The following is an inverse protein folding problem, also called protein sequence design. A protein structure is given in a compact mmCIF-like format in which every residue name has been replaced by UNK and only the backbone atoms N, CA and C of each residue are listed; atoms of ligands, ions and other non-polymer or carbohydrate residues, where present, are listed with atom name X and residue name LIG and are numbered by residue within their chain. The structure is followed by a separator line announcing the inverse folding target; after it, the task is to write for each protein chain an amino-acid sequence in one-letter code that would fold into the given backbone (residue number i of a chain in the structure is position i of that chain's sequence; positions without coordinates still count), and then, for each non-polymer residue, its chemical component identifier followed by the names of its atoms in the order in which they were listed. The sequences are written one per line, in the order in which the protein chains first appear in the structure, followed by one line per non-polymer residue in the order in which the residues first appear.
data_IF_853965875250
#
_entry.id   IF_853965875250
#
_cell.length_a   1.000
_cell.length_b   1.000
_cell.length_c   1.000
_cell.angle_alpha   90.00
_cell.angle_beta   90.00
_cell.angle_gamma   90.00
#
_symmetry.space_group_name_H-M   'P 1'
#
loop_
_entity.id
_entity.type
_entity.pdbx_description
1 polymer ?
#
# COMPACT_ATOMS: atom_id res chain seq x y z
N UNK A 1 -31.10 -7.55 18.08
CA UNK A 1 -31.01 -7.36 19.50
C UNK A 1 -30.54 -6.15 20.28
N UNK A 2 -29.59 -5.57 19.77
CA UNK A 2 -28.64 -4.56 19.63
C UNK A 2 -29.83 -3.23 18.96
N UNK A 3 -30.34 -3.43 17.98
CA UNK A 3 -31.33 -2.49 16.90
C UNK A 3 -32.18 -2.16 18.37
N UNK A 4 -33.15 -3.52 18.68
CA UNK A 4 -34.15 -3.12 19.37
C UNK A 4 -34.09 -2.28 20.87
N UNK A 5 -32.68 -2.69 21.49
CA UNK A 5 -32.62 -1.41 22.17
C UNK A 5 -32.39 0.18 21.72
N UNK A 6 -31.70 0.45 20.53
CA UNK A 6 -31.67 1.62 20.28
C UNK A 6 -32.96 2.19 19.65
N UNK A 7 -33.88 1.13 19.22
CA UNK A 7 -35.09 1.50 18.94
C UNK A 7 -36.05 2.10 19.80
N UNK A 8 -35.65 1.86 21.34
CA UNK A 8 -36.13 1.80 22.66
C UNK A 8 -35.44 3.23 23.28
N UNK A 9 -34.77 4.04 22.70
CA UNK A 9 -33.79 4.68 23.40
C UNK A 9 -32.47 4.37 24.21
N UNK A 10 -32.45 3.51 24.01
CA UNK A 10 -31.71 2.62 25.05
C UNK A 10 -29.81 2.34 24.39
N UNK A 11 -29.63 3.39 23.74
CA UNK A 11 -28.45 3.18 22.85
C UNK A 11 -27.07 3.05 23.62
N UNK A 12 -27.22 3.70 24.88
CA UNK A 12 -25.69 3.14 25.71
C UNK A 12 -26.15 1.58 26.52
N UNK A 13 -27.15 1.21 26.55
CA UNK A 13 -27.22 -0.24 26.94
C UNK A 13 -26.85 -1.20 25.88
N UNK A 14 -27.32 -0.84 24.86
CA UNK A 14 -27.31 -1.61 23.53
C UNK A 14 -25.44 -1.59 23.18
N UNK A 15 -24.66 -0.62 23.15
CA UNK A 15 -23.13 -0.59 23.30
C UNK A 15 -22.93 -0.83 24.30
N UNK A 16 -23.00 -1.03 25.38
CA UNK A 16 -22.13 -1.85 26.58
C UNK A 16 -22.30 -3.12 26.47
N UNK A 17 -23.62 -3.42 25.87
CA UNK A 17 -23.71 -5.16 25.70
C UNK A 17 -22.82 -5.58 24.85
N UNK A 18 -22.60 -4.88 23.49
CA UNK A 18 -21.83 -5.42 22.59
C UNK A 18 -20.32 -5.53 23.14
N UNK A 19 -20.03 -4.12 23.35
CA UNK A 19 -18.53 -3.93 24.06
C UNK A 19 -18.43 -5.42 25.13
N UNK A 20 -18.96 -5.86 26.14
CA UNK A 20 -18.61 -6.41 26.40
C UNK A 20 -18.87 -8.30 25.82
N UNK A 21 -19.75 -8.18 24.65
CA UNK A 21 -20.02 -9.52 24.30
C UNK A 21 -18.83 -9.41 23.08
N UNK A 22 -17.93 -8.37 22.74
CA UNK A 22 -16.47 -8.63 21.78
C UNK A 22 -15.48 -8.98 23.35
N UNK A 23 -15.80 -8.27 24.29
CA UNK A 23 -14.30 -8.46 25.34
C UNK A 23 -14.20 -9.63 25.93
N UNK A 24 -15.28 -10.90 25.67
CA UNK A 24 -15.55 -11.92 25.54
C UNK A 24 -15.17 -13.09 24.99
N UNK A 25 -14.73 -12.63 23.86
CA UNK A 25 -14.71 -13.25 22.66
C UNK A 25 -15.55 -14.38 22.24
N UNK A 26 -16.98 -13.62 22.23
CA UNK A 26 -17.80 -14.76 22.35
C UNK A 26 -18.65 -14.82 20.71
N UNK A 27 -19.50 -16.01 20.57
CA UNK A 27 -19.87 -16.51 18.67
C UNK A 27 -20.03 -15.05 18.13
N UNK A 28 -19.60 -14.77 16.86
CA UNK A 28 -19.95 -13.62 16.50
C UNK A 28 -19.18 -12.46 16.54
N UNK A 29 -17.83 -11.91 16.88
CA UNK A 29 -17.35 -10.93 17.38
C UNK A 29 -17.55 -10.18 15.69
N UNK A 30 -17.31 -10.54 14.43
CA UNK A 30 -16.89 -9.82 13.67
C UNK A 30 -18.34 -8.69 13.32
N UNK A 31 -19.50 -9.73 13.08
CA UNK A 31 -20.34 -8.83 13.34
C UNK A 31 -20.96 -8.12 14.53
N UNK A 32 -20.73 -8.27 15.67
CA UNK A 32 -21.07 -7.15 16.70
C UNK A 32 -19.90 -5.87 16.77
N UNK A 33 -18.39 -5.96 15.88
CA UNK A 33 -17.77 -5.06 15.89
C UNK A 33 -18.22 -4.00 14.76
N UNK A 34 -18.64 -5.26 13.19
CA UNK A 34 -18.90 -3.68 12.29
C UNK A 34 -20.07 -3.47 13.11
N UNK A 35 -21.03 -3.44 13.55
CA UNK A 35 -22.61 -2.88 13.98
C UNK A 35 -22.08 -2.04 14.83
N UNK A 36 -21.08 -2.10 15.81
CA UNK A 36 -20.28 -0.84 16.74
C UNK A 36 -20.17 -0.39 16.16
N UNK A 37 -19.27 -0.49 15.24
CA UNK A 37 -18.65 0.70 14.17
C UNK A 37 -19.13 1.51 13.36
N UNK A 38 -20.45 1.08 12.82
CA UNK A 38 -21.53 2.11 11.86
C UNK A 38 -22.21 2.79 12.81
N UNK A 39 -22.29 1.70 14.33
CA UNK A 39 -23.38 3.09 15.13
C UNK A 39 -22.35 4.06 15.89
N UNK A 40 -21.49 3.99 15.85
CA UNK A 40 -20.46 4.85 16.28
C UNK A 40 -20.21 6.33 14.91
N UNK A 41 -19.65 5.76 14.26
CA UNK A 41 -19.72 7.02 13.09
C UNK A 41 -21.44 7.51 12.71
N UNK A 42 -22.65 6.82 12.95
CA UNK A 42 -23.63 7.56 12.84
C UNK A 42 -23.77 8.17 13.61
N UNK A 43 -22.98 8.00 14.85
CA UNK A 43 -23.57 8.86 16.37
C UNK A 43 -22.85 10.03 16.13
N UNK A 44 -21.57 9.90 15.33
CA UNK A 44 -19.89 10.82 15.11
C UNK A 44 -19.39 10.47 16.21
N UNK A 45 -19.28 9.19 17.24
CA UNK A 45 -18.03 9.22 18.24
C UNK A 45 -17.65 8.83 17.67
N UNK A 46 -16.32 9.51 16.64
CA UNK A 46 -14.71 9.07 16.05
C UNK A 46 -14.17 8.38 17.11
N UNK A 47 -14.09 8.82 18.44
CA UNK A 47 -13.20 8.38 19.62
C UNK A 47 -13.73 7.10 19.68
N UNK A 48 -14.81 5.75 19.82
CA UNK A 48 -14.87 4.82 19.47
C UNK A 48 -14.83 4.15 18.27
N UNK A 49 -15.03 4.47 16.99
CA UNK A 49 -14.52 4.14 15.55
C UNK A 49 -12.77 4.06 15.96
N UNK A 50 -12.01 5.12 16.45
CA UNK A 50 -10.82 4.97 16.78
C UNK A 50 -10.45 4.12 17.40
N UNK A 51 -11.09 3.76 18.28
CA UNK A 51 -10.70 2.49 19.25
C UNK A 51 -10.74 1.48 18.81
N UNK A 52 -11.77 1.20 18.27
CA UNK A 52 -12.25 -0.31 17.25
C UNK A 52 -10.88 -0.93 15.99
N UNK A 53 -11.12 0.65 15.25
CA UNK A 53 -9.95 0.42 13.74
C UNK A 53 -8.75 0.56 14.60
N UNK A 54 -8.25 0.88 15.54
CA UNK A 54 -6.91 0.43 16.02
C UNK A 54 -6.79 -0.91 16.53
N UNK A 55 -7.83 -1.09 17.79
CA UNK A 55 -7.84 -2.81 18.17
C UNK A 55 -7.93 -3.60 17.18
N UNK A 56 -8.45 -3.30 15.61
CA UNK A 56 -8.43 -4.01 14.75
C UNK A 56 -7.16 -4.15 14.36
N UNK A 57 -6.77 -3.03 13.76
CA UNK A 57 -5.23 -3.03 13.02
C UNK A 57 -4.18 -3.17 14.03
N UNK A 58 -4.08 -3.65 15.30
CA UNK A 58 -2.90 -4.09 15.98
C UNK A 58 -3.34 -5.80 16.02
N UNK A 59 -4.10 -6.05 15.87
CA UNK A 59 -4.54 -7.70 15.95
C UNK A 59 -4.39 -8.12 14.38
N UNK A 60 -4.58 -7.38 13.40
CA UNK A 60 -4.28 -7.59 11.65
C UNK A 60 -3.94 -6.42 11.11
N UNK A 61 -2.25 -6.53 10.93
CA UNK A 61 -1.92 -5.16 10.45
C UNK A 61 -2.03 -4.90 9.07
N UNK A 62 -2.72 -3.92 8.26
CA UNK A 62 -3.17 -4.22 6.74
C UNK A 62 -3.08 -2.68 6.44
N UNK A 63 -2.50 -2.32 5.03
CA UNK A 63 -3.07 -1.13 4.50
C UNK A 63 -4.37 -0.13 4.56
N UNK A 64 -5.24 -1.04 4.24
CA UNK A 64 -6.84 -0.91 4.88
C UNK A 64 -7.13 -0.64 5.76
N UNK A 65 -6.68 -0.99 7.08
CA UNK A 65 -6.94 -1.45 8.32
C UNK A 65 -6.29 0.18 9.17
N UNK A 66 -4.99 0.09 8.28
CA UNK A 66 -4.47 1.61 8.48
C UNK A 66 -5.11 2.82 7.79
N UNK A 67 -5.55 2.52 6.81
CA UNK A 67 -5.99 4.48 5.82
C UNK A 67 -7.49 4.24 7.37
N UNK A 68 -8.23 2.96 7.29
CA UNK A 68 -9.42 3.51 8.21
C UNK A 68 -9.24 3.93 9.56
N UNK A 69 -8.04 3.14 10.26
CA UNK A 69 -8.20 3.77 11.77
C UNK A 69 -7.41 5.30 11.35
N UNK A 70 -6.64 5.82 10.38
CA UNK A 70 -5.92 7.60 10.13
C UNK A 70 -7.56 8.22 10.09
N UNK A 71 -8.31 7.53 9.29
CA UNK A 71 -9.63 8.77 9.16
C UNK A 71 -10.29 8.87 10.20
N UNK A 72 -10.50 7.94 10.88
CA UNK A 72 -10.72 7.78 12.17
C UNK A 72 -10.03 8.69 13.22
N UNK A 73 -9.40 8.23 13.59
CA UNK A 73 -8.00 8.82 14.02
C UNK A 73 -7.80 10.58 14.04
N UNK A 74 -8.12 11.07 12.59
CA UNK A 74 -7.81 12.22 11.80
C UNK A 74 -9.35 12.96 12.49
N UNK A 75 -10.65 12.19 12.35
CA UNK A 75 -11.94 12.65 12.98
C UNK A 75 -12.43 13.14 14.17
N UNK A 76 -11.25 12.70 14.73
CA UNK A 76 -11.34 12.23 16.41
C UNK A 76 -10.01 13.40 17.17
N UNK A 77 -9.18 14.20 16.92
CA UNK A 77 -8.17 14.71 16.77
C UNK A 77 -6.80 13.86 17.59
N UNK A 78 -7.00 12.65 17.05
CA UNK A 78 -6.46 11.85 17.51
C UNK A 78 -4.96 11.44 16.87
N UNK A 79 -4.78 11.51 15.68
CA UNK A 79 -3.89 11.11 14.77
C UNK A 79 -2.36 10.79 15.05
N UNK A 80 -2.19 12.39 15.51
CA UNK A 80 -0.82 12.58 15.70
C UNK A 80 -0.33 11.82 16.48
N UNK A 81 -0.94 11.17 17.37
CA UNK A 81 -0.26 10.63 18.90
C UNK A 81 -0.37 8.81 18.15
N UNK A 82 -1.26 8.31 17.82
CA UNK A 82 -1.56 7.36 17.41
C UNK A 82 -1.09 6.91 16.05
N UNK A 83 -0.40 7.59 14.98
CA UNK A 83 0.27 7.37 13.79
C UNK A 83 1.78 6.99 14.32
N UNK A 84 2.88 7.36 14.95
CA UNK A 84 3.98 6.71 15.02
C UNK A 84 3.60 5.29 15.73
N UNK A 85 2.73 5.27 16.75
CA UNK A 85 2.50 3.84 17.10
C UNK A 85 2.27 2.62 16.25
N UNK A 86 1.16 3.17 15.12
CA UNK A 86 1.01 2.43 13.84
C UNK A 86 1.73 1.79 12.89
N UNK A 87 2.56 3.34 12.91
CA UNK A 87 3.81 2.53 12.00
C UNK A 87 5.11 2.19 12.25
N UNK A 88 5.16 1.64 13.75
CA UNK A 88 6.07 0.88 14.24
C UNK A 88 5.46 -0.52 14.28
N UNK A 89 4.31 -0.74 14.67
CA UNK A 89 3.72 -1.44 14.31
C UNK A 89 3.66 -2.28 12.51
N UNK A 90 3.87 -1.84 12.09
CA UNK A 90 4.03 -2.26 10.46
C UNK A 90 5.07 -2.50 10.16
N UNK A 91 6.22 -1.60 10.68
CA UNK A 91 7.81 -1.73 11.19
C UNK A 91 8.31 -3.31 11.73
N UNK A 92 7.49 -3.39 12.69
CA UNK A 92 8.15 -4.64 13.33
C UNK A 92 7.16 -5.65 13.13
N UNK A 93 6.23 -5.85 11.71
CA UNK A 93 5.76 -7.31 11.44
C UNK A 93 6.12 -7.70 10.50
N UNK A 94 7.97 -7.09 10.09
CA UNK A 94 8.71 -7.72 9.05
C UNK A 94 8.12 -7.87 7.58
N UNK A 95 6.68 -7.30 7.49
CA UNK A 95 6.21 -7.37 6.11
C UNK A 95 6.27 -5.97 5.69
N UNK A 96 7.76 -5.73 4.64
CA UNK A 96 8.17 -4.73 3.97
C UNK A 96 7.04 -4.41 3.39
N UNK A 97 6.44 -4.93 2.76
CA UNK A 97 5.53 -4.50 1.46
C UNK A 97 4.07 -3.59 2.17
N UNK A 98 3.89 -3.55 2.96
CA UNK A 98 2.59 -3.17 4.24
C UNK A 98 3.48 -1.78 4.67
N UNK A 99 4.48 -2.00 5.15
CA UNK A 99 5.36 -0.66 5.79
C UNK A 99 5.74 0.13 4.39
N UNK A 100 5.52 -0.32 3.60
CA UNK A 100 6.26 0.83 2.00
C UNK A 100 5.12 1.20 1.85
N UNK A 101 3.74 0.74 1.79
CA UNK A 101 2.46 0.99 1.11
C UNK A 101 1.95 1.74 2.19
N UNK A 102 2.25 1.77 3.47
CA UNK A 102 1.69 2.68 4.60
C UNK A 102 2.61 4.03 4.25
N UNK A 103 3.75 4.22 3.61
CA UNK A 103 4.97 4.92 3.88
C UNK A 103 4.41 5.98 2.90
N UNK A 104 3.99 5.17 1.53
CA UNK A 104 3.37 5.94 0.13
C UNK A 104 1.79 6.92 0.35
N UNK A 105 1.37 6.00 1.19
CA UNK A 105 0.30 6.56 2.10
C UNK A 105 -0.13 8.00 2.95
N UNK A 106 0.92 8.26 3.36
CA UNK A 106 1.22 9.10 4.49
C UNK A 106 2.53 9.93 3.45
N UNK A 107 2.91 9.69 1.95
CA UNK A 107 3.57 10.64 1.48
C UNK A 107 4.97 10.70 1.72
N UNK A 108 5.16 10.03 2.74
CA UNK A 108 6.83 9.65 2.99
C UNK A 108 7.43 9.58 2.27
N UNK A 109 7.77 9.79 0.71
CA UNK A 109 8.12 8.89 -0.28
C UNK A 109 9.28 8.80 0.04
N UNK A 110 10.72 9.88 0.79
CA UNK A 110 12.29 9.82 0.87
C UNK A 110 12.63 8.66 2.16
N UNK A 111 11.33 8.41 2.83
CA UNK A 111 11.51 7.23 3.40
C UNK A 111 11.56 5.71 3.15
N UNK A 112 10.43 5.81 2.36
CA UNK A 112 10.07 4.82 1.26
C UNK A 112 11.30 3.95 0.25
N UNK A 113 12.13 5.03 -0.41
CA UNK A 113 13.00 4.83 -0.98
C UNK A 113 14.31 4.53 -0.29
N UNK A 114 14.21 5.47 0.96
CA UNK A 114 15.38 4.61 1.89
C UNK A 114 15.45 3.34 2.24
N UNK A 115 14.03 3.03 2.66
CA UNK A 115 14.10 1.85 3.00
C UNK A 115 14.10 0.64 2.15
N UNK A 116 13.20 0.80 0.87
CA UNK A 116 13.47 -0.18 -0.49
C UNK A 116 15.22 -0.37 -0.78
N UNK A 117 15.99 0.86 -1.07
CA UNK A 117 17.47 0.74 -1.78
C UNK A 117 18.38 -0.47 -0.24
N UNK A 118 17.32 -0.45 1.01
CA UNK A 118 18.09 -1.16 2.22
C UNK A 118 17.87 -2.45 2.73
N UNK A 119 16.59 -3.20 1.04
CA UNK A 119 15.80 -4.54 1.24
C UNK A 119 16.38 -5.19 0.58
N UNK A 120 16.42 -6.28 0.46
CA UNK A 120 16.94 -7.90 -0.01
C UNK A 120 15.89 -7.85 -1.31
N UNK A 121 16.59 -7.39 -2.64
CA UNK A 121 15.50 -7.64 -3.73
C UNK A 121 14.69 -8.37 -3.94
N UNK A 122 14.74 -9.73 -3.70
CA UNK A 122 14.00 -11.37 -3.75
C UNK A 122 12.82 -11.03 -2.95
N UNK A 123 12.67 -10.18 -1.69
CA UNK A 123 11.70 -10.22 -0.56
C UNK A 123 10.58 -9.81 -0.95
N UNK A 124 10.29 -8.54 -2.00
CA UNK A 124 9.23 -7.63 -2.32
C UNK A 124 8.55 -7.70 -3.33
N UNK A 125 7.43 -7.51 -3.49
CA UNK A 125 6.49 -7.41 -4.49
C UNK A 125 6.89 -6.49 -5.69
N UNK A 126 7.08 -6.87 -6.45
CA UNK A 126 7.49 -6.08 -7.66
C UNK A 126 6.64 -4.77 -8.31
N UNK A 127 5.27 -4.88 -7.62
CA UNK A 127 4.37 -4.00 -7.86
C UNK A 127 4.11 -2.38 -6.58
N UNK A 128 4.58 -3.70 -5.77
CA UNK A 128 5.43 -2.51 -4.70
C UNK A 128 6.39 -1.55 -4.61
N UNK A 129 7.58 -2.14 -5.49
CA UNK A 129 8.68 -1.74 -5.46
C UNK A 129 8.16 -0.66 -6.75
N UNK A 130 7.25 -0.53 -7.52
CA UNK A 130 7.31 -0.02 -8.62
C UNK A 130 6.55 1.00 -8.05
N UNK A 131 5.04 1.26 -7.01
CA UNK A 131 4.97 2.14 -6.49
C UNK A 131 5.69 3.07 -6.22
N UNK A 132 6.74 2.45 -5.26
CA UNK A 132 7.56 3.67 -4.98
C UNK A 132 8.68 4.38 -5.74
N UNK A 133 8.91 3.38 -6.96
CA UNK A 133 9.53 4.08 -7.85
C UNK A 133 8.53 5.20 -8.70
N UNK A 134 7.06 5.15 -8.74
CA UNK A 134 6.68 6.51 -9.44
C UNK A 134 6.80 7.31 -8.68
N UNK A 135 5.94 7.11 -7.31
CA UNK A 135 6.22 8.11 -6.33
C UNK A 135 7.48 9.05 -5.98
N UNK A 136 8.50 8.48 -6.21
CA UNK A 136 9.82 9.15 -6.64
C UNK A 136 10.19 9.91 -7.36
N UNK A 137 9.48 9.30 -8.90
CA UNK A 137 9.77 10.18 -10.09
C UNK A 137 8.79 11.16 -10.04
N UNK A 138 7.73 11.61 -8.95
CA UNK A 138 7.11 12.44 -9.26
C UNK A 138 7.71 13.50 -8.13
N UNK A 139 8.74 13.38 -7.37
CA UNK A 139 9.44 14.30 -6.68
C UNK A 139 10.96 14.25 -7.15
N UNK A 140 11.57 13.28 -7.57
CA UNK A 140 12.36 13.55 -8.25
C UNK A 140 12.83 12.40 -9.12
N UNK A 141 12.70 13.01 -10.32
CA UNK A 141 12.97 12.44 -12.08
C UNK A 141 13.59 11.23 -11.88
N UNK A 142 15.19 11.32 -11.25
CA UNK A 142 15.65 10.55 -11.60
C UNK A 142 16.22 9.73 -10.76
N UNK A 143 15.75 10.15 -9.59
CA UNK A 143 15.59 8.87 -8.72
C UNK A 143 14.13 7.65 -8.89
N UNK A 144 13.34 8.25 -9.33
CA UNK A 144 12.35 7.25 -10.05
C UNK A 144 12.87 6.36 -11.64
N UNK A 145 13.73 7.31 -12.24
CA UNK A 145 14.39 6.31 -13.19
C UNK A 145 15.28 5.49 -12.91
N UNK A 146 15.62 5.79 -11.96
CA UNK A 146 17.14 4.53 -11.85
C UNK A 146 15.94 3.20 -11.07
N UNK A 147 15.04 3.67 -9.88
CA UNK A 147 14.17 2.64 -9.62
C UNK A 147 13.77 1.56 -10.23
N UNK A 148 13.08 2.39 -11.45
CA UNK A 148 12.09 1.47 -12.38
C UNK A 148 13.02 0.57 -13.03
N UNK A 149 14.28 1.28 -13.60
CA UNK A 149 14.72 0.12 -14.34
C UNK A 149 15.55 -1.18 -13.40
N UNK A 150 15.96 -0.90 -11.97
CA UNK A 150 16.26 -1.82 -11.47
C UNK A 150 14.94 -2.93 -11.08
N UNK A 151 13.66 -2.54 -11.22
CA UNK A 151 12.55 -2.84 -11.40
C UNK A 151 12.37 -4.29 -12.56
N UNK A 152 12.29 -3.01 -13.63
CA UNK A 152 12.82 -4.15 -14.89
C UNK A 152 13.39 -5.39 -14.90
N UNK A 153 14.25 -4.47 -14.46
CA UNK A 153 15.93 -5.75 -14.58
C UNK A 153 15.24 -7.08 -13.82
N UNK A 154 14.80 -6.82 -12.50
CA UNK A 154 14.18 -8.00 -11.64
C UNK A 154 13.05 -8.02 -11.89
N UNK A 155 11.99 -8.06 -12.62
CA UNK A 155 10.97 -8.80 -13.63
C UNK A 155 11.60 -9.15 -14.82
N UNK A 156 12.17 -9.25 -15.61
CA UNK A 156 13.10 -9.86 -16.67
C UNK A 156 14.04 -11.03 -15.81
N UNK A 157 14.65 -11.25 -14.51
CA UNK A 157 15.27 -12.38 -14.20
C UNK A 157 13.79 -13.39 -13.57
N UNK A 158 12.65 -13.13 -13.45
CA UNK A 158 11.77 -13.87 -12.86
C UNK A 158 11.61 -14.69 -14.06
N UNK A 159 11.83 -14.27 -15.40
CA UNK A 159 11.58 -15.06 -16.31
C UNK A 159 9.88 -16.27 -16.69
N UNK A 160 9.24 -15.29 -16.10
CA UNK A 160 7.31 -15.47 -16.61
C UNK A 160 6.93 -14.89 -17.59
N UNK A 161 5.96 -14.73 -18.11
CA UNK A 161 5.21 -13.93 -19.28
C UNK A 161 4.47 -12.84 -18.04
N UNK A 162 4.13 -12.86 -17.18
CA UNK A 162 3.24 -12.13 -16.28
C UNK A 162 4.63 -11.19 -15.90
N UNK A 163 5.63 -11.45 -15.24
CA UNK A 163 6.41 -10.68 -15.61
C UNK A 163 7.51 -9.87 -16.53
N UNK A 164 7.85 -10.45 -17.38
CA UNK A 164 7.69 -9.65 -18.66
C UNK A 164 6.91 -8.49 -19.20
N UNK A 165 5.08 -9.21 -19.32
CA UNK A 165 4.44 -7.44 -19.11
C UNK A 165 4.41 -6.35 -18.07
N UNK A 166 4.39 -7.31 -16.63
CA UNK A 166 4.96 -5.86 -15.69
C UNK A 166 6.20 -5.56 -15.99
N UNK A 167 7.01 -5.34 -17.02
CA UNK A 167 8.65 -5.20 -17.00
C UNK A 167 7.98 -4.00 -18.68
N UNK A 168 7.33 -4.66 -19.58
CA UNK A 168 7.29 -3.78 -20.52
C UNK A 168 5.81 -2.45 -19.56
N UNK A 169 5.61 -2.57 -18.58
CA UNK A 169 4.68 -1.78 -18.27
C UNK A 169 5.39 -0.57 -17.78
N UNK A 170 6.27 -0.88 -17.40
CA UNK A 170 7.88 -0.50 -16.36
C UNK A 170 8.36 0.80 -17.27
N UNK A 171 8.47 -0.35 -18.66
CA UNK A 171 9.12 0.36 -20.12
C UNK A 171 8.63 1.74 -20.18
N UNK A 172 7.53 1.06 -20.59
CA UNK A 172 6.33 2.91 -20.82
C UNK A 172 6.43 3.76 -19.99
N UNK A 173 6.29 3.92 -18.95
CA UNK A 173 6.84 4.80 -17.45
C UNK A 173 8.01 5.40 -18.18
N UNK A 174 9.30 4.66 -18.14
CA UNK A 174 10.31 5.16 -18.11
C UNK A 174 10.39 5.94 -19.82
N UNK A 175 10.01 5.54 -20.99
CA UNK A 175 9.56 6.16 -21.78
C UNK A 175 8.91 7.85 -21.57
N UNK A 176 8.19 7.52 -20.88
CA UNK A 176 6.85 8.63 -20.64
C UNK A 176 7.81 9.73 -19.67
N UNK A 177 8.87 9.28 -18.48
CA UNK A 177 9.66 10.05 -17.91
C UNK A 177 10.80 10.31 -18.97
N UNK A 178 11.45 9.56 -19.63
CA UNK A 178 12.36 10.24 -20.51
C UNK A 178 11.95 11.42 -21.38
N UNK A 179 10.48 11.64 -22.00
CA UNK A 179 10.41 12.17 -22.95
C UNK A 179 9.85 13.75 -22.26
N UNK A 180 9.51 13.48 -21.01
CA UNK A 180 9.12 14.54 -20.15
C UNK A 180 10.09 15.57 -19.69
N UNK A 181 11.56 14.36 -19.75
CA UNK A 181 13.03 15.59 -19.47
C UNK A 181 13.48 15.72 -20.60
N UNK A 182 12.99 15.94 -21.83
CA UNK A 182 13.71 15.93 -22.91
C UNK A 182 14.69 15.08 -23.67
N UNK A 183 15.24 14.15 -22.95
CA UNK A 183 16.11 12.79 -22.68
C UNK A 183 15.57 11.90 -23.96
N UNK A 184 14.92 11.84 -25.08
CA UNK A 184 14.71 10.94 -25.97
C UNK A 184 15.80 9.95 -26.63
N UNK A 185 17.15 10.79 -26.62
CA UNK A 185 18.32 10.08 -27.65
C UNK A 185 18.54 8.56 -26.56
N UNK A 186 18.87 9.04 -24.77
CA UNK A 186 19.21 8.59 -23.98
C UNK A 186 18.40 6.86 -23.60
N UNK A 187 16.69 7.15 -23.84
CA UNK A 187 16.09 6.54 -23.85
C UNK A 187 16.09 5.70 -25.04
N UNK A 188 16.53 6.04 -26.33
CA UNK A 188 16.76 5.28 -27.20
C UNK A 188 17.79 3.87 -27.08
N UNK A 189 18.91 4.72 -26.64
CA UNK A 189 20.29 3.58 -26.27
C UNK A 189 19.83 2.77 -25.32
N UNK A 190 19.29 3.64 -24.27
CA UNK A 190 19.04 2.37 -23.12
C UNK A 190 17.57 1.45 -23.52
N UNK A 191 16.97 1.20 -24.11
CA UNK A 191 16.29 0.79 -24.74
C UNK A 191 16.41 0.08 -25.98
N UNK A 192 17.49 -0.12 -26.76
CA UNK A 192 18.60 -0.80 -27.29
C UNK A 192 19.29 -1.47 -27.05
N UNK A 193 20.34 -0.99 -25.84
CA UNK A 193 21.16 -2.31 -24.98
C UNK A 193 20.13 -2.75 -24.25
N UNK A 194 18.77 -3.24 -23.70
CA UNK A 194 18.27 -3.76 -22.91
C UNK A 194 17.71 -4.97 -24.08
N UNK A 195 17.72 -4.57 -25.17
CA UNK A 195 16.69 -5.34 -26.18
C UNK A 195 18.13 -5.88 -26.89
N UNK A 196 19.78 -5.86 -26.74
CA UNK A 196 20.40 -6.54 -26.97
C UNK A 196 21.16 -7.80 -26.22
N UNK A 197 21.03 -7.56 -24.83
CA UNK A 197 21.13 -8.33 -23.53
C UNK A 197 20.40 -8.95 -23.47
N UNK A 198 19.03 -8.98 -23.98
CA UNK A 198 18.10 -10.20 -24.21
C UNK A 198 17.71 -10.41 -25.68
N UNK A 199 18.48 -10.69 -26.44
CA UNK A 199 17.95 -11.47 -27.73
C UNK A 199 16.97 -12.61 -27.59
N UNK A 200 17.64 -13.63 -26.78
CA UNK A 200 17.13 -14.70 -26.51
C UNK A 200 15.89 -14.98 -25.84
N UNK A 201 15.52 -13.98 -25.48
CA UNK A 201 14.10 -14.16 -24.44
C UNK A 201 13.04 -13.80 -25.50
N UNK A 202 12.28 -14.78 -26.14
CA UNK A 202 11.64 -14.54 -27.44
C UNK A 202 10.35 -14.07 -26.85
N UNK A 203 9.93 -14.36 -25.72
CA UNK A 203 8.20 -14.43 -25.35
C UNK A 203 8.77 -12.65 -24.31
N UNK A 204 9.84 -12.56 -24.13
CA UNK A 204 10.08 -10.92 -23.51
C UNK A 204 9.64 -10.02 -24.84
N UNK A 205 10.53 -10.06 -25.92
CA UNK A 205 10.70 -9.39 -27.26
C UNK A 205 8.93 -9.54 -28.00
N UNK A 206 8.21 -10.78 -27.61
CA UNK A 206 6.88 -10.61 -27.96
C UNK A 206 6.04 -9.49 -27.25
N UNK A 207 6.08 -9.57 -26.07
CA UNK A 207 5.49 -8.46 -25.15
C UNK A 207 5.40 -6.85 -25.21
N UNK A 208 7.27 -6.76 -25.57
CA UNK A 208 7.41 -5.57 -26.00
C UNK A 208 7.09 -4.95 -27.51
N UNK A 209 6.78 -6.13 -28.09
CA UNK A 209 6.44 -5.65 -29.56
C UNK A 209 4.70 -5.11 -29.22
N UNK A 210 4.41 -5.80 -28.10
CA UNK A 210 2.74 -5.98 -27.90
C UNK A 210 2.65 -4.47 -27.57
N UNK A 211 3.47 -3.93 -26.22
CA UNK A 211 3.58 -2.91 -25.68
C UNK A 211 3.56 -1.82 -26.16
N UNK A 212 5.07 -2.16 -27.14
CA UNK A 212 5.04 -0.35 -27.48
C UNK A 212 5.87 0.47 -27.21
N UNK A 213 6.83 -0.44 -26.35
CA UNK A 213 7.48 1.14 -25.00
C UNK A 213 8.05 2.07 -25.79
#
# INVERSE_FOLDING_TARGET
MADKLVELGRSTDAVRLIRTRIKKNDVGVWPLREWLERFAEDAGDWTTVTELTWDAYREFPSADGYRSLREAAERAGRWKDLRPMALRIAERSGRLDLYLRILLDDGAIDLAIARLRNAPSKSLDPDVRRDVALAAATNDPESGIALLWENVELLILRRDRNAYRSACDDLVQLRELYRKLYRKAEWQQALTSLLEDNTRLRALRAELKVAGP
#
